data_IF_320711792665
#
_entry.id   IF_320711792665
#
_cell.length_a   1.000
_cell.length_b   1.000
_cell.length_c   1.000
_cell.angle_alpha   90.00
_cell.angle_beta   90.00
_cell.angle_gamma   90.00
#
_symmetry.space_group_name_H-M   'P 1'
#
loop_
_entity.id
_entity.type
_entity.pdbx_description
1 polymer ?
#
# COMPACT_ATOMS: atom_id res chain seq x y z
N UNK A 1 -4.45 6.95 -8.33
CA UNK A 1 -4.96 6.75 -9.58
C UNK A 1 -3.36 6.59 -10.38
N UNK A 2 -2.67 5.04 -10.56
CA UNK A 2 -1.86 5.20 -11.27
C UNK A 2 -2.05 5.18 -13.08
N UNK A 3 -0.59 6.46 -13.18
CA UNK A 3 -0.81 6.51 -14.39
C UNK A 3 -0.57 4.98 -15.48
N UNK A 4 -1.47 4.58 -15.87
CA UNK A 4 -0.89 3.55 -16.72
C UNK A 4 -0.20 3.63 -17.82
N UNK A 5 0.83 2.68 -17.89
CA UNK A 5 2.11 2.62 -19.30
C UNK A 5 1.53 3.75 -20.18
N UNK A 6 -0.06 3.71 -20.78
CA UNK A 6 -0.86 4.80 -21.44
C UNK A 6 -0.26 6.17 -20.91
N UNK A 7 -0.96 6.26 -19.92
CA UNK A 7 -0.35 7.76 -19.77
C UNK A 7 0.62 8.35 -19.28
N UNK A 8 1.57 7.26 -18.98
CA UNK A 8 2.79 7.62 -18.54
C UNK A 8 3.55 8.02 -20.08
N UNK A 9 2.97 7.02 -21.30
CA UNK A 9 3.90 7.00 -22.18
C UNK A 9 2.91 8.79 -23.06
N UNK A 10 1.81 8.91 -22.78
CA UNK A 10 1.09 10.44 -22.91
C UNK A 10 2.20 11.67 -22.44
N UNK A 11 2.20 11.26 -20.65
CA UNK A 11 3.14 12.18 -20.47
C UNK A 11 4.17 12.74 -20.98
N UNK A 12 5.01 11.44 -21.20
CA UNK A 12 6.41 11.58 -22.07
C UNK A 12 6.28 12.56 -23.43
N UNK A 13 5.41 12.06 -24.08
CA UNK A 13 4.88 12.54 -25.40
C UNK A 13 4.59 14.20 -25.14
N UNK A 14 3.84 14.53 -24.08
CA UNK A 14 3.92 16.15 -23.93
C UNK A 14 4.52 16.64 -23.26
N UNK A 15 5.53 16.25 -22.54
CA UNK A 15 6.68 16.78 -21.80
C UNK A 15 8.07 16.85 -23.47
N UNK A 16 8.28 15.99 -24.87
CA UNK A 16 8.58 16.00 -25.80
C UNK A 16 8.29 17.25 -26.14
N UNK A 17 6.69 17.25 -26.50
CA UNK A 17 6.13 18.56 -27.33
C UNK A 17 6.34 19.59 -27.03
N UNK A 18 6.15 19.64 -25.42
CA UNK A 18 6.74 21.16 -24.50
C UNK A 18 8.23 21.60 -25.25
N UNK A 19 9.18 20.71 -24.98
CA UNK A 19 10.54 20.95 -25.11
C UNK A 19 10.67 21.56 -26.66
N UNK A 20 10.35 20.37 -27.57
CA UNK A 20 10.30 20.89 -29.14
C UNK A 20 9.55 22.55 -29.47
N UNK A 21 7.85 22.61 -29.09
CA UNK A 21 7.75 24.21 -29.03
C UNK A 21 9.00 25.21 -28.00
N UNK A 22 9.08 24.79 -27.06
CA UNK A 22 10.35 25.89 -26.19
C UNK A 22 11.58 25.75 -27.55
N UNK A 23 12.07 25.13 -28.01
CA UNK A 23 13.45 25.12 -28.90
C UNK A 23 13.08 26.04 -30.11
N UNK A 24 11.62 25.52 -30.33
CA UNK A 24 11.36 26.14 -31.86
C UNK A 24 11.30 27.58 -31.85
N UNK A 25 10.21 28.14 -30.57
CA UNK A 25 10.21 29.49 -30.26
C UNK A 25 11.52 30.44 -29.96
N UNK A 26 12.47 29.63 -29.38
CA UNK A 26 13.94 29.94 -29.36
C UNK A 26 14.24 30.35 -30.53
N UNK A 27 14.44 29.58 -31.52
CA UNK A 27 15.35 29.35 -32.93
C UNK A 27 14.24 30.65 -33.39
N UNK A 28 12.81 30.79 -33.46
CA UNK A 28 12.50 31.59 -34.03
C UNK A 28 12.86 33.34 -33.65
N UNK A 29 12.85 33.34 -32.08
CA UNK A 29 13.58 34.53 -32.12
C UNK A 29 14.71 35.09 -31.78
N UNK A 30 15.84 33.97 -32.35
CA UNK A 30 16.95 34.66 -32.90
C UNK A 30 17.06 34.63 -33.99
N UNK A 31 15.92 34.35 -35.30
CA UNK A 31 16.14 34.68 -36.12
C UNK A 31 15.07 35.96 -36.19
N UNK A 32 14.48 36.09 -35.46
CA UNK A 32 13.95 37.91 -35.85
C UNK A 32 14.99 38.41 -34.93
N UNK A 33 15.85 38.12 -34.46
CA UNK A 33 16.91 39.35 -33.84
C UNK A 33 18.09 40.05 -34.85
N UNK A 34 18.01 38.55 -35.83
CA UNK A 34 18.90 39.06 -37.15
C UNK A 34 18.28 39.61 -37.95
N UNK A 35 17.00 39.77 -37.98
CA UNK A 35 15.93 40.96 -38.27
C UNK A 35 15.61 42.03 -37.79
N UNK A 36 16.14 42.33 -37.12
CA UNK A 36 15.92 43.74 -35.87
C UNK A 36 14.21 43.80 -35.26
N UNK A 37 13.26 42.40 -35.80
CA UNK A 37 12.07 42.49 -34.61
C UNK A 37 11.89 42.25 -33.89
N UNK A 38 11.43 43.28 -33.08
CA UNK A 38 11.60 43.01 -31.58
C UNK A 38 9.98 42.64 -31.52
N UNK A 39 9.66 40.99 -30.69
CA UNK A 39 8.89 40.29 -30.12
C UNK A 39 9.12 39.63 -29.21
N UNK A 40 9.34 40.60 -27.97
CA UNK A 40 8.81 39.81 -26.66
C UNK A 40 8.10 39.01 -26.22
N UNK A 41 6.93 38.67 -26.94
CA UNK A 41 5.98 37.73 -26.52
C UNK A 41 6.38 36.40 -26.53
N UNK A 42 7.26 35.74 -28.18
CA UNK A 42 7.89 34.76 -28.38
C UNK A 42 8.94 34.19 -27.66
N UNK A 43 9.60 35.12 -26.92
CA UNK A 43 10.84 35.32 -26.09
C UNK A 43 10.11 34.24 -24.72
N UNK A 44 8.64 35.12 -24.35
CA UNK A 44 8.15 34.51 -23.20
C UNK A 44 7.37 33.30 -22.99
N UNK A 45 7.06 33.08 -24.42
CA UNK A 45 6.18 31.43 -24.51
C UNK A 45 7.04 30.65 -24.25
N UNK A 46 8.36 30.80 -25.49
CA UNK A 46 9.34 29.80 -25.22
C UNK A 46 9.85 29.34 -24.05
N UNK A 47 10.33 30.55 -22.88
CA UNK A 47 10.69 30.37 -21.65
C UNK A 47 9.89 29.68 -21.12
N UNK A 48 8.18 30.16 -20.92
CA UNK A 48 7.42 29.24 -20.33
C UNK A 48 7.23 27.62 -20.90
N UNK A 49 7.23 27.50 -21.68
CA UNK A 49 7.12 25.71 -22.82
C UNK A 49 8.18 25.08 -22.00
N UNK A 50 9.66 25.76 -21.87
CA UNK A 50 10.68 25.51 -21.52
C UNK A 50 10.60 25.09 -19.68
N UNK A 51 9.79 25.99 -19.12
CA UNK A 51 9.65 25.48 -17.40
C UNK A 51 8.87 24.17 -17.17
N UNK A 52 7.83 24.58 -18.51
CA UNK A 52 6.70 23.38 -18.12
C UNK A 52 7.63 22.18 -18.24
N UNK A 53 7.69 22.05 -19.50
CA UNK A 53 8.72 20.56 -19.94
C UNK A 53 9.76 20.69 -19.22
N UNK A 54 10.51 21.07 -18.01
CA UNK A 54 11.43 20.83 -17.02
C UNK A 54 10.46 20.17 -15.70
N UNK A 55 9.35 21.14 -15.67
CA UNK A 55 8.35 20.70 -14.12
C UNK A 55 7.65 19.51 -14.82
N UNK A 56 6.91 19.27 -15.57
CA UNK A 56 6.94 18.16 -16.71
C UNK A 56 7.84 16.92 -16.49
N UNK A 57 9.12 17.10 -17.21
CA UNK A 57 9.66 16.00 -16.77
C UNK A 57 10.04 15.25 -15.31
N UNK A 58 10.40 16.42 -14.20
CA UNK A 58 9.97 16.13 -12.75
C UNK A 58 9.10 15.23 -12.67
N UNK A 59 7.89 15.95 -12.82
CA UNK A 59 6.85 14.85 -12.72
C UNK A 59 6.42 13.52 -12.90
N UNK A 60 7.00 13.66 -14.09
CA UNK A 60 7.59 12.00 -14.88
C UNK A 60 7.89 10.76 -14.28
N UNK A 61 9.48 11.60 -13.83
CA UNK A 61 10.25 10.59 -13.12
C UNK A 61 9.37 10.43 -12.20
N UNK A 62 9.09 11.32 -11.35
CA UNK A 62 8.38 10.99 -9.88
C UNK A 62 7.46 9.70 -10.17
N UNK A 63 6.23 9.96 -10.82
CA UNK A 63 5.50 9.18 -11.28
C UNK A 63 5.87 7.91 -11.61
N UNK A 64 6.65 7.60 -12.54
CA UNK A 64 7.66 6.27 -13.03
C UNK A 64 8.26 5.56 -11.84
N UNK A 65 9.00 6.64 -10.92
CA UNK A 65 10.10 5.80 -9.75
C UNK A 65 8.43 5.06 -8.81
N UNK A 66 7.74 5.97 -8.60
CA UNK A 66 6.46 5.65 -7.50
C UNK A 66 5.53 4.70 -8.23
N UNK A 67 5.55 4.22 -9.35
CA UNK A 67 4.91 2.78 -10.13
C UNK A 67 5.84 2.00 -9.93
N UNK A 68 7.15 1.90 -10.43
CA UNK A 68 8.32 1.09 -10.22
C UNK A 68 8.10 0.55 -8.22
N UNK A 69 8.20 1.74 -7.81
CA UNK A 69 8.16 0.85 -6.42
C UNK A 69 7.46 0.67 -5.72
N UNK A 70 6.10 0.48 -6.71
CA UNK A 70 4.54 -0.20 -5.87
C UNK A 70 4.44 -1.25 -6.82
N UNK A 71 4.97 -1.77 -8.13
CA UNK A 71 5.32 -3.01 -8.84
C UNK A 71 6.52 -3.84 -7.70
N UNK A 72 7.25 -2.87 -7.39
CA UNK A 72 8.12 -4.41 -6.62
C UNK A 72 7.49 -4.15 -5.10
N UNK A 73 7.22 -3.22 -4.65
CA UNK A 73 6.29 -3.95 -3.20
C UNK A 73 5.59 -5.06 -3.06
N UNK A 74 4.44 -5.00 -4.15
CA UNK A 74 3.62 -5.78 -4.55
C UNK A 74 4.05 -7.09 -4.94
N UNK A 75 5.47 -7.15 -5.76
CA UNK A 75 6.13 -8.57 -6.22
C UNK A 75 6.90 -8.96 -4.54
N UNK A 76 7.43 -8.06 -3.62
CA UNK A 76 8.26 -8.25 -2.93
C UNK A 76 7.18 -9.09 -1.21
N UNK A 77 6.29 -8.12 -1.43
CA UNK A 77 5.72 -8.59 0.22
C UNK A 77 4.21 -9.00 -0.40
N UNK A 78 3.98 -9.24 -1.19
CA UNK A 78 2.32 -9.67 -1.64
C UNK A 78 2.70 -11.45 -2.29
N UNK A 79 3.63 -11.41 -3.01
CA UNK A 79 3.71 -12.73 -3.52
C UNK A 79 5.23 -13.67 -3.24
N UNK A 80 6.46 -12.72 -3.15
CA UNK A 80 7.62 -13.62 -2.71
C UNK A 80 7.87 -13.58 -1.50
N UNK A 81 6.39 -12.94 -0.69
CA UNK A 81 6.93 -12.76 1.08
C UNK A 81 8.17 -12.37 1.61
N UNK A 82 8.81 -11.18 0.82
CA UNK A 82 10.12 -10.63 1.52
C UNK A 82 9.91 -9.30 2.39
N UNK A 83 9.32 -9.26 2.91
CA UNK A 83 9.01 -7.32 3.46
C UNK A 83 10.14 -7.08 4.01
N UNK A 84 10.96 -7.11 4.21
CA UNK A 84 12.36 -6.68 4.65
C UNK A 84 13.12 -6.31 4.13
N UNK A 85 13.06 -7.00 2.41
CA UNK A 85 13.57 -6.23 1.44
C UNK A 85 13.16 -5.13 0.69
N UNK A 86 12.05 -5.11 0.54
CA UNK A 86 10.69 -4.23 0.03
C UNK A 86 10.68 -2.63 1.76
N UNK A 87 11.34 -2.94 2.53
CA UNK A 87 11.28 -1.91 3.62
C UNK A 87 12.11 -0.90 3.27
N UNK A 88 13.81 -1.78 3.30
CA UNK A 88 15.06 -1.51 2.69
C UNK A 88 15.01 -0.44 1.58
N UNK A 89 14.35 -1.46 0.41
CA UNK A 89 13.88 -0.49 -0.74
C UNK A 89 13.21 0.68 -0.39
N UNK A 90 12.23 0.50 -0.22
CA UNK A 90 11.35 1.88 0.40
C UNK A 90 12.11 3.31 0.99
N UNK A 91 13.05 2.60 2.18
CA UNK A 91 13.85 3.64 2.81
C UNK A 91 14.90 4.38 2.14
N UNK A 92 15.46 3.31 1.31
CA UNK A 92 16.92 3.84 0.43
C UNK A 92 15.82 4.69 -0.77
N UNK A 93 15.09 4.37 -0.88
CA UNK A 93 14.01 5.67 -2.57
C UNK A 93 13.76 6.69 -1.43
N UNK A 94 13.15 6.43 -0.21
CA UNK A 94 12.77 8.11 0.42
C UNK A 94 13.62 8.96 0.48
N UNK A 95 15.56 8.17 1.04
CA UNK A 95 16.58 8.99 1.30
C UNK A 95 17.16 9.49 0.56
N UNK A 96 16.91 9.28 -1.11
CA UNK A 96 17.23 9.23 -2.11
C UNK A 96 17.25 11.00 -2.41
N UNK A 97 18.43 11.38 -2.92
CA UNK A 97 18.14 12.85 -3.48
C UNK A 97 17.39 12.82 -4.57
N UNK A 98 17.53 11.99 -5.50
CA UNK A 98 16.37 11.40 -7.12
C UNK A 98 14.82 11.76 -6.76
N UNK A 99 14.30 11.99 -5.28
CA UNK A 99 13.07 12.35 -4.77
C UNK A 99 11.93 11.70 -5.51
N UNK A 100 12.06 10.50 -5.55
CA UNK A 100 11.36 9.34 -5.95
C UNK A 100 9.77 9.17 -5.02
N UNK A 101 10.20 9.41 -3.59
CA UNK A 101 9.57 9.37 -2.46
C UNK A 101 9.20 10.18 -1.76
N UNK A 102 9.99 11.29 -1.63
CA UNK A 102 10.20 12.74 -0.38
C UNK A 102 8.78 12.61 -0.02
N UNK A 103 7.67 12.77 -0.96
CA UNK A 103 6.24 12.41 0.16
C UNK A 103 5.44 11.04 -0.34
N UNK A 104 5.42 10.39 0.79
CA UNK A 104 5.08 9.41 0.68
C UNK A 104 3.71 9.07 -0.10
N UNK A 105 2.87 8.45 -1.04
CA UNK A 105 1.69 8.18 -1.70
C UNK A 105 1.09 7.22 -0.83
N UNK A 106 -0.45 7.33 -0.71
CA UNK A 106 -1.01 6.05 0.00
C UNK A 106 -0.79 5.25 -0.22
N UNK A 107 -0.97 5.09 -1.57
CA UNK A 107 -0.62 3.58 -2.32
C UNK A 107 0.66 2.81 -2.05
N UNK A 108 1.62 3.78 -1.52
CA UNK A 108 3.16 3.60 -1.22
C UNK A 108 3.12 2.97 0.21
N UNK A 109 2.25 4.27 1.09
CA UNK A 109 1.91 3.45 2.55
C UNK A 109 1.41 2.39 2.93
N UNK A 110 0.16 2.20 2.11
CA UNK A 110 -0.20 0.80 2.01
C UNK A 110 0.64 -0.37 1.97
N UNK A 111 1.71 -0.57 1.04
CA UNK A 111 2.51 -1.66 0.99
C UNK A 111 3.47 -1.18 1.96
N UNK A 112 3.78 -0.27 2.77
CA UNK A 112 4.23 -0.37 4.12
C UNK A 112 3.62 -0.51 5.12
N UNK A 113 2.47 -0.24 5.27
CA UNK A 113 1.73 -1.13 6.66
C UNK A 113 1.87 -2.63 6.26
N UNK A 114 1.12 -3.23 4.63
CA UNK A 114 1.30 -4.58 4.68
C UNK A 114 2.89 -5.00 4.95
N UNK A 115 3.64 -4.55 4.75
CA UNK A 115 5.31 -5.15 4.94
C UNK A 115 5.50 -5.12 6.69
N UNK A 116 5.10 -4.20 7.30
CA UNK A 116 5.30 -4.28 8.87
C UNK A 116 4.46 -5.01 9.66
N UNK A 117 3.58 -5.30 9.27
CA UNK A 117 2.06 -5.87 9.34
C UNK A 117 3.33 -7.63 9.12
N UNK A 118 3.46 -8.27 7.56
CA UNK A 118 4.25 -9.33 7.52
C UNK A 118 5.47 -9.18 8.86
N UNK A 119 6.18 -8.53 9.21
CA UNK A 119 7.27 -8.34 9.79
C UNK A 119 6.54 -8.54 11.62
N UNK A 120 5.67 -8.42 11.66
CA UNK A 120 4.72 -8.34 13.38
C UNK A 120 5.65 -7.09 14.05
N UNK A 121 5.47 -6.16 12.89
CA UNK A 121 6.40 -4.85 14.24
C UNK A 121 5.39 -3.81 13.92
N UNK A 122 4.57 -3.75 15.17
CA UNK A 122 3.14 -3.43 15.23
C UNK A 122 3.50 -1.43 15.56
N UNK A 123 4.42 -1.14 15.91
CA UNK A 123 4.95 -0.11 15.94
C UNK A 123 5.19 1.01 15.25
N UNK A 124 6.17 0.39 14.13
CA UNK A 124 5.98 1.39 13.08
C UNK A 124 4.87 0.63 11.92
N UNK A 125 3.98 -0.30 12.17
CA UNK A 125 2.69 -0.18 11.43
C UNK A 125 2.06 0.56 11.94
N UNK A 126 1.29 1.33 12.68
CA UNK A 126 0.55 2.21 13.48
C UNK A 126 1.31 3.52 13.17
N UNK A 127 2.57 3.70 13.63
CA UNK A 127 3.24 5.03 13.19
C UNK A 127 3.02 5.42 11.47
N UNK A 128 2.87 4.24 10.91
CA UNK A 128 2.83 4.27 8.75
C UNK A 128 1.72 4.55 9.03
N UNK A 129 0.24 3.90 9.92
CA UNK A 129 -1.13 3.89 9.88
C UNK A 129 -1.53 5.81 9.90
N UNK A 130 -0.96 6.31 11.33
CA UNK A 130 -0.91 7.94 11.51
C UNK A 130 -0.36 8.87 10.32
N UNK A 131 0.95 8.76 9.54
CA UNK A 131 0.93 9.01 8.47
C UNK A 131 -0.09 8.89 7.67
N UNK A 132 -0.39 7.63 7.38
CA UNK A 132 -1.04 7.48 5.93
C UNK A 132 -2.83 8.45 6.39
N UNK A 133 -2.87 8.27 7.32
CA UNK A 133 -4.44 8.77 7.88
C UNK A 133 -3.92 10.55 7.96
N UNK A 134 -2.85 10.90 7.84
CA UNK A 134 -2.39 12.83 7.85
C UNK A 134 -2.76 13.35 6.36
N UNK A 135 -2.40 12.35 5.10
CA UNK A 135 -2.66 12.31 4.21
C UNK A 135 -3.53 12.25 3.21
N UNK A 136 -4.46 11.12 4.16
CA UNK A 136 -6.03 10.43 3.51
C UNK A 136 -6.39 11.46 3.24
N UNK A 137 -7.69 11.60 2.17
CA UNK A 137 -8.60 12.15 1.68
C UNK A 137 -9.67 11.75 2.61
N UNK A 138 -11.08 12.32 3.15
CA UNK A 138 -11.82 12.06 3.59
C UNK A 138 -12.74 11.09 3.27
N UNK A 139 -12.67 10.05 1.96
CA UNK A 139 -12.81 9.20 1.40
C UNK A 139 -12.44 7.53 2.29
N UNK A 140 -11.16 8.01 2.09
CA UNK A 140 -10.09 7.02 2.50
C UNK A 140 -9.83 6.87 4.35
N UNK A 141 -10.13 8.08 4.94
CA UNK A 141 -10.41 8.03 5.99
C UNK A 141 -10.74 6.56 6.75
N UNK A 142 -12.09 6.28 6.41
CA UNK A 142 -12.85 5.26 7.06
C UNK A 142 -11.64 3.98 6.50
N UNK A 143 -11.34 3.62 5.80
CA UNK A 143 -10.14 2.70 5.41
C UNK A 143 -9.24 2.93 6.12
N UNK A 144 -8.41 3.96 6.79
CA UNK A 144 -7.54 4.04 7.32
C UNK A 144 -7.64 3.13 8.69
N UNK A 145 -8.88 4.06 9.08
CA UNK A 145 -9.40 3.39 10.53
C UNK A 145 -9.72 2.33 10.96
N UNK A 146 -10.05 1.33 9.52
CA UNK A 146 -10.54 0.12 9.69
C UNK A 146 -8.70 -0.75 9.67
N UNK A 147 -7.88 -0.08 9.00
CA UNK A 147 -6.91 -0.94 9.19
C UNK A 147 -6.31 -1.05 10.73
N UNK A 148 -6.32 0.58 11.18
CA UNK A 148 -5.65 0.81 12.63
C UNK A 148 -6.72 0.17 13.25
N UNK A 149 -8.08 0.01 13.58
CA UNK A 149 -8.87 -0.90 14.31
C UNK A 149 -8.35 -2.78 14.16
N UNK A 150 -7.95 -3.20 12.84
CA UNK A 150 -7.79 -4.49 13.26
C UNK A 150 -6.39 -4.46 14.08
N UNK A 151 -5.56 -3.93 13.81
CA UNK A 151 -4.02 -3.54 14.20
C UNK A 151 -4.41 -3.67 16.07
N UNK A 152 -5.02 -2.91 16.79
CA UNK A 152 -5.44 -2.34 17.83
C UNK A 152 -6.07 -3.90 18.81
N UNK A 153 -7.10 -4.43 17.59
CA UNK A 153 -7.38 -5.59 18.02
C UNK A 153 -6.37 -6.82 18.26
N UNK A 154 -5.52 -6.85 17.97
CA UNK A 154 -4.58 -7.62 17.63
C UNK A 154 -3.52 -7.50 18.76
N UNK A 155 -3.14 -6.39 19.26
CA UNK A 155 -2.88 -6.21 20.39
C UNK A 155 -3.78 -5.77 21.70
N UNK A 156 -4.91 -5.92 21.28
CA UNK A 156 -5.46 -6.55 22.46
C UNK A 156 -5.88 -4.79 23.24
N UNK A 157 -5.76 -3.32 22.20
CA UNK A 157 -6.78 -2.48 22.96
C UNK A 157 -7.75 -2.54 22.08
N UNK A 158 -8.84 -3.21 22.81
CA UNK A 158 -10.38 -3.67 22.67
C UNK A 158 -11.23 -2.11 22.37
N UNK A 159 -10.93 -1.40 23.42
CA UNK A 159 -11.97 -0.04 23.76
C UNK A 159 -11.76 1.00 22.24
N UNK A 160 -10.31 1.32 21.99
CA UNK A 160 -9.74 1.96 20.94
C UNK A 160 -10.30 1.18 19.61
N UNK A 161 -10.01 -0.01 19.83
CA UNK A 161 -10.35 -0.95 18.14
C UNK A 161 -12.19 -0.37 18.19
N UNK A 162 -12.97 -0.76 19.08
CA UNK A 162 -13.94 -0.26 18.59
C UNK A 162 -14.66 0.76 18.66
N UNK A 163 -14.12 2.28 19.36
CA UNK A 163 -14.45 3.38 19.19
C UNK A 163 -13.84 3.62 17.71
N UNK A 164 -12.76 3.40 17.16
CA UNK A 164 -12.69 3.26 15.78
C UNK A 164 -13.60 2.94 14.75
N UNK A 165 -14.07 1.52 15.06
CA UNK A 165 -14.87 0.42 14.46
C UNK A 165 -16.11 1.11 14.42
N UNK A 166 -16.71 1.78 15.92
CA UNK A 166 -18.13 2.34 15.03
C UNK A 166 -17.88 3.33 14.19
N UNK A 167 -17.32 4.66 14.58
CA UNK A 167 -17.05 5.72 13.76
C UNK A 167 -16.85 5.13 12.53
N UNK A 168 -16.56 3.72 11.75
CA UNK A 168 -16.26 3.72 10.27
C UNK A 168 -17.79 2.93 9.66
N UNK A 169 -17.95 2.54 11.08
CA UNK A 169 -19.95 1.77 10.30
C UNK A 169 -20.88 2.79 10.09
N UNK A 170 -20.56 3.90 11.05
CA UNK A 170 -21.54 5.02 10.78
C UNK A 170 -20.87 6.27 10.08
N UNK A 171 -20.32 5.50 8.87
CA UNK A 171 -20.30 6.52 7.39
C UNK A 171 -20.34 5.43 6.34
N UNK A 172 -20.68 6.10 5.62
CA UNK A 172 -21.03 5.91 3.51
C UNK A 172 -20.09 5.68 3.34
N UNK A 173 -19.86 3.99 3.28
CA UNK A 173 -18.53 3.49 2.34
C UNK A 173 -18.79 2.79 1.31
N UNK A 174 -18.29 3.03 0.36
CA UNK A 174 -18.17 1.98 -0.83
C UNK A 174 -18.49 0.60 -0.51
N UNK A 175 -18.75 -0.28 -1.23
CA UNK A 175 -19.08 -1.61 -1.32
C UNK A 175 -17.87 -2.39 -0.95
N UNK A 176 -16.97 -1.73 -1.63
CA UNK A 176 -15.68 -3.16 -1.38
C UNK A 176 -15.28 -2.71 -0.13
N UNK A 177 -14.93 -1.40 0.37
CA UNK A 177 -14.61 -0.83 1.74
C UNK A 177 -15.31 -1.60 2.63
N UNK A 178 -16.67 -1.59 2.30
CA UNK A 178 -18.05 -2.01 3.37
C UNK A 178 -17.62 -3.69 3.96
N UNK A 179 -17.18 -3.83 2.47
CA UNK A 179 -17.41 -6.30 2.09
C UNK A 179 -15.59 -6.11 3.18
N UNK A 180 -14.72 -5.43 2.57
CA UNK A 180 -13.32 -5.71 3.68
C UNK A 180 -13.54 -5.41 4.70
N UNK A 181 -14.43 -4.59 5.17
CA UNK A 181 -14.88 -4.39 6.90
C UNK A 181 -15.25 -5.45 7.75
N UNK A 182 -16.29 -5.92 6.68
CA UNK A 182 -17.61 -6.82 6.97
C UNK A 182 -16.39 -8.28 7.47
N UNK A 183 -15.33 -8.65 6.83
CA UNK A 183 -14.77 -9.65 6.61
C UNK A 183 -13.86 -9.60 7.28
N UNK A 184 -12.40 -8.82 7.65
CA UNK A 184 -11.64 -8.44 8.50
C UNK A 184 -11.98 -8.20 9.67
N UNK A 185 -12.51 -7.40 9.67
CA UNK A 185 -12.82 -6.69 10.94
C UNK A 185 -13.59 -7.49 11.69
N UNK A 186 -14.61 -8.47 11.70
CA UNK A 186 -15.97 -9.17 11.83
C UNK A 186 -14.82 -10.41 12.79
N UNK A 187 -13.65 -11.00 12.04
CA UNK A 187 -12.97 -12.53 12.26
C UNK A 187 -11.95 -12.15 13.82
N UNK A 188 -11.23 -10.01 12.78
CA UNK A 188 -10.23 -9.87 14.18
C UNK A 188 -10.65 -9.51 15.44
N UNK A 189 -12.43 -8.70 15.41
CA UNK A 189 -12.75 -8.30 16.55
C UNK A 189 -13.41 -9.70 17.72
N UNK A 190 -14.02 -10.70 16.68
CA UNK A 190 -14.56 -11.66 17.36
C UNK A 190 -13.28 -12.87 17.99
N UNK A 191 -12.53 -12.91 17.27
CA UNK A 191 -10.83 -13.29 17.83
C UNK A 191 -10.42 -12.59 19.38
N UNK A 192 -10.38 -11.26 19.04
CA UNK A 192 -10.19 -10.15 20.30
C UNK A 192 -11.50 -10.58 21.52
N UNK A 193 -12.10 -10.40 21.07
CA UNK A 193 -13.96 -11.19 22.34
C UNK A 193 -13.34 -12.15 22.61
N UNK A 194 -13.10 -13.43 22.47
CA UNK A 194 -13.11 -14.93 22.26
C UNK A 194 -13.70 -15.39 21.30
N UNK A 195 -14.67 -15.02 20.78
CA UNK A 195 -15.93 -15.58 20.15
C UNK A 195 -15.04 -16.07 18.80
N UNK A 196 -14.49 -17.65 19.57
CA UNK A 196 -13.22 -18.12 18.38
C UNK A 196 -14.62 -18.91 17.77
N UNK A 197 -15.90 -19.14 17.49
CA UNK A 197 -16.46 -19.81 16.53
C UNK A 197 -17.16 -18.72 15.39
N UNK A 198 -17.38 -17.30 15.91
CA UNK A 198 -17.43 -16.58 14.43
C UNK A 198 -16.21 -16.14 13.78
N UNK A 199 -15.17 -15.98 14.14
CA UNK A 199 -14.00 -15.66 13.96
C UNK A 199 -13.15 -17.38 13.14
N UNK A 200 -14.03 -18.32 13.25
CA UNK A 200 -14.02 -19.50 12.45
C UNK A 200 -14.33 -19.22 10.87
N UNK A 201 -15.94 -18.92 11.14
CA UNK A 201 -16.95 -19.26 10.20
C UNK A 201 -16.19 -18.03 9.65
N UNK A 202 -15.45 -16.62 9.77
CA UNK A 202 -15.06 -15.96 9.17
C UNK A 202 -14.06 -16.02 8.03
N UNK A 203 -12.91 -16.18 8.70
CA UNK A 203 -12.01 -16.74 8.55
C UNK A 203 -11.99 -17.97 6.95
N UNK A 204 -12.49 -18.65 7.14
CA UNK A 204 -12.88 -19.76 6.56
C UNK A 204 -14.50 -19.34 5.07
N UNK A 205 -14.88 -18.54 5.37
CA UNK A 205 -15.42 -18.02 4.02
C UNK A 205 -14.61 -17.18 3.21
N UNK A 206 -13.10 -16.46 4.32
CA UNK A 206 -12.18 -15.62 3.54
C UNK A 206 -11.28 -16.12 2.74
N UNK A 207 -10.73 -17.93 3.50
CA UNK A 207 -10.39 -18.99 2.51
C UNK A 207 -11.27 -19.62 1.23
N UNK A 208 -12.34 -19.47 1.08
CA UNK A 208 -13.30 -20.04 0.24
C UNK A 208 -13.61 -18.79 -1.08
N UNK A 209 -13.33 -17.76 -0.35
CA UNK A 209 -13.73 -16.68 -1.54
C UNK A 209 -12.75 -16.53 -2.69
N UNK A 210 -13.24 -16.38 -4.21
CA UNK A 210 -12.18 -16.26 -5.32
C UNK A 210 -12.30 -14.97 -5.68
N UNK A 211 -12.70 -14.00 -5.09
CA UNK A 211 -12.67 -12.77 -5.41
C UNK A 211 -12.88 -12.01 -4.33
N UNK A 212 -12.15 -10.76 -3.64
CA UNK A 212 -10.82 -10.48 -5.05
C UNK A 212 -9.48 -11.96 -4.28
N UNK A 213 -9.05 -12.52 -5.33
CA UNK A 213 -8.18 -13.32 -5.44
C UNK A 213 -7.08 -13.16 -4.58
N UNK A 214 -7.14 -13.97 -3.73
CA UNK A 214 -6.04 -14.51 -2.20
C UNK A 214 -4.55 -14.12 -2.66
N UNK A 215 -3.83 -13.38 -2.04
CA UNK A 215 -2.70 -13.49 -2.63
C UNK A 215 -1.76 -14.28 -1.65
N UNK A 216 -0.32 -15.15 -2.20
CA UNK A 216 0.43 -15.37 -0.94
C UNK A 216 0.37 -15.18 0.81
N UNK A 217 0.36 -13.85 0.83
CA UNK A 217 0.44 -13.64 1.95
C UNK A 217 -0.59 -13.22 2.53
N UNK A 218 -1.85 -13.20 1.92
CA UNK A 218 -3.37 -13.22 2.79
C UNK A 218 -3.87 -14.49 2.75
N UNK A 219 -3.40 -15.48 2.37
CA UNK A 219 -3.46 -17.45 2.56
C UNK A 219 -2.63 -16.96 3.62
N UNK A 220 -1.82 -16.98 3.96
CA UNK A 220 -0.60 -17.10 4.75
C UNK A 220 -1.47 -16.43 6.06
N UNK A 221 -1.82 -15.18 6.19
CA UNK A 221 -2.80 -14.83 7.34
C UNK A 221 -3.49 -15.49 7.43
N UNK A 222 -4.82 -15.87 6.34
CA UNK A 222 -5.92 -16.63 6.71
C UNK A 222 -5.60 -18.12 7.62
N UNK A 223 -4.42 -18.31 7.05
CA UNK A 223 -4.18 -20.16 7.63
C UNK A 223 -3.79 -19.74 8.74
N UNK A 224 -2.91 -18.66 9.15
CA UNK A 224 -2.65 -18.83 10.79
C UNK A 224 -3.52 -18.21 11.73
N UNK A 225 -4.32 -17.43 11.50
CA UNK A 225 -5.73 -17.08 11.78
C UNK A 225 -6.21 -18.33 12.64
N UNK A 226 -6.39 -19.06 11.04
CA UNK A 226 -7.02 -20.58 11.67
C UNK A 226 -6.68 -21.05 12.53
N UNK A 227 -5.25 -21.55 12.54
CA UNK A 227 -4.31 -22.29 13.62
C UNK A 227 -4.77 -21.37 15.04
N UNK A 228 -4.62 -20.41 15.01
CA UNK A 228 -5.04 -19.82 16.24
C UNK A 228 -6.29 -20.00 17.23
N UNK A 229 -7.20 -19.78 16.18
CA UNK A 229 -8.18 -20.19 16.16
C UNK A 229 -8.21 -21.57 16.84
N UNK A 230 -7.99 -22.63 16.46
CA UNK A 230 -7.67 -23.92 16.30
C UNK A 230 -7.10 -24.47 17.65
N UNK A 231 -6.03 -23.88 17.85
CA UNK A 231 -5.37 -23.89 19.08
C UNK A 231 -5.43 -23.14 20.54
N UNK A 232 -6.31 -22.48 20.20
CA UNK A 232 -7.61 -21.36 21.58
C UNK A 232 -8.92 -22.29 21.96
N UNK A 233 -8.96 -23.08 21.32
CA UNK A 233 -10.40 -23.86 21.18
C UNK A 233 -9.89 -25.72 21.02
N UNK A 234 -8.82 -26.18 21.52
CA UNK A 234 -8.79 -27.57 21.77
C UNK A 234 -8.48 -27.99 20.33
N UNK A 235 -8.15 -27.93 19.48
CA UNK A 235 -8.23 -28.68 18.28
C UNK A 235 -6.84 -28.89 17.46
N UNK A 236 -6.29 -29.33 18.61
CA UNK A 236 -4.71 -29.15 18.50
C UNK A 236 -3.86 -29.61 16.69
N UNK A 237 -5.13 -30.99 16.13
CA UNK A 237 -4.26 -31.77 14.89
C UNK A 237 -4.96 -30.37 13.82
N UNK A 238 -5.84 -29.66 13.75
CA UNK A 238 -6.29 -29.17 12.76
C UNK A 238 -5.43 -27.83 13.13
N UNK A 239 -5.05 -27.20 14.09
CA UNK A 239 -4.16 -26.04 14.15
C UNK A 239 -2.79 -26.35 13.88
N UNK A 240 -1.75 -27.31 13.72
CA UNK A 240 -1.15 -28.03 13.41
C UNK A 240 -0.94 -28.12 11.98
N UNK A 241 -1.89 -29.05 11.06
CA UNK A 241 -1.96 -28.56 9.77
C UNK A 241 -1.94 -27.36 9.34
N UNK A 242 -2.25 -26.13 9.79
CA UNK A 242 -2.39 -25.02 9.02
C UNK A 242 -0.88 -24.08 9.76
N UNK A 243 -0.50 -24.30 11.05
CA UNK A 243 0.56 -23.69 11.16
C UNK A 243 1.88 -24.41 10.74
N UNK A 244 2.19 -25.76 9.92
CA UNK A 244 2.71 -26.21 9.18
C UNK A 244 2.48 -25.85 7.34
N UNK A 245 1.49 -25.48 7.12
CA UNK A 245 1.42 -24.55 5.80
C UNK A 245 1.96 -23.08 6.38
N UNK A 246 1.76 -22.07 7.27
CA UNK A 246 2.30 -21.62 7.46
C UNK A 246 4.14 -21.35 6.90
N UNK A 247 4.31 -21.98 7.89
CA UNK A 247 6.13 -23.08 7.89
C UNK A 247 6.45 -23.12 6.55
N UNK A 248 6.10 -23.61 5.73
CA UNK A 248 5.85 -24.25 4.66
C UNK A 248 5.83 -23.05 3.87
N UNK A 249 5.45 -22.00 3.65
CA UNK A 249 5.44 -20.96 2.70
C UNK A 249 5.17 -19.86 2.87
N UNK A 250 5.79 -19.02 4.27
CA UNK A 250 5.39 -18.28 5.05
C UNK A 250 7.11 -17.18 4.42
N UNK A 251 7.78 -17.90 3.49
CA UNK A 251 8.96 -17.07 3.39
C UNK A 251 9.43 -16.31 4.46
N UNK A 252 9.72 -14.89 4.59
CA UNK A 252 10.51 -14.14 5.32
C UNK A 252 9.73 -13.27 6.23
N UNK A 253 8.31 -14.15 6.85
CA UNK A 253 7.28 -13.24 7.39
C UNK A 253 7.57 -13.55 8.81
N UNK A 254 7.33 -12.96 9.72
CA UNK A 254 7.00 -13.01 11.32
C UNK A 254 6.15 -14.29 11.34
N UNK A 255 4.86 -14.46 10.49
CA UNK A 255 4.09 -15.22 10.70
C UNK A 255 4.75 -16.85 10.74
N UNK A 256 5.70 -16.42 9.73
CA UNK A 256 6.28 -18.32 9.80
C UNK A 256 6.90 -18.25 11.07
N UNK A 257 7.74 -17.56 11.46
CA UNK A 257 8.73 -17.67 12.85
C UNK A 257 7.61 -17.35 13.87
N UNK A 258 6.32 -17.54 13.97
CA UNK A 258 5.46 -17.63 14.78
C UNK A 258 4.75 -18.77 15.11
N UNK A 259 4.56 -19.35 13.90
CA UNK A 259 3.95 -20.42 13.48
C UNK A 259 4.72 -21.89 13.50
N UNK A 260 6.27 -21.61 13.19
CA UNK A 260 7.39 -22.68 13.81
C UNK A 260 7.52 -22.63 15.09
N UNK A 261 7.36 -21.39 15.74
CA UNK A 261 7.59 -21.65 17.01
C UNK A 261 6.43 -22.48 18.06
N UNK A 262 5.09 -21.89 17.78
CA UNK A 262 3.54 -22.73 18.27
C UNK A 262 3.76 -24.09 18.09
N UNK A 263 4.57 -24.62 16.84
CA UNK A 263 4.39 -26.11 16.54
C UNK A 263 5.19 -26.87 17.44
N UNK A 264 6.25 -25.95 18.27
CA UNK A 264 7.14 -27.01 19.06
C UNK A 264 6.32 -27.43 20.37
N UNK A 265 4.85 -26.56 20.37
CA UNK A 265 4.32 -26.52 21.97
C UNK A 265 2.97 -27.86 21.47
N UNK A 266 2.95 -27.84 20.54
CA UNK A 266 2.01 -28.92 19.53
C UNK A 266 2.27 -30.12 19.89
#
# INVERSE_FOLDING_TARGET
MFLTRKALKKIRLLIGTYFALGALSFVIAVIFKLFSIENKFIIILGFVCFLLGVFFGKIGRYSEGKGKLINIGNKLVNHQLRPAEFIHLYEEKRDSSENVVSKPDFDVLILVVTAYDALGDTERELETLEKMLSIASEKKKPFVNLLKSSVLFSIGKIEEAEQLFGEVQNRKMDPITKMMSDIILKSDRAMALGDYKIAEIHSKQQLAQTFPKNTPLSLLDIHFRLAKIYYKTGRLDEAKNHYNYCVENGGETAIKSEAANMLKFL
#
